data_IF_686757418450
#
_entry.id   IF_686757418450
#
_cell.length_a   1.000
_cell.length_b   1.000
_cell.length_c   1.000
_cell.angle_alpha   90.00
_cell.angle_beta   90.00
_cell.angle_gamma   90.00
#
_symmetry.space_group_name_H-M   'P 1'
#
loop_
_entity.id
_entity.type
_entity.pdbx_description
1 polymer ?
#
# COMPACT_ATOMS: atom_id res chain seq x y z
N UNK A 1 38.14 22.56 52.56
CA UNK A 1 37.41 23.72 51.64
C UNK A 1 37.69 24.16 49.82
N UNK A 2 37.12 23.45 49.64
CA UNK A 2 35.74 24.23 49.26
C UNK A 2 36.76 25.17 47.70
N UNK A 3 36.35 24.72 46.49
CA UNK A 3 34.93 24.36 45.26
C UNK A 3 35.25 24.39 44.18
N UNK A 4 35.06 23.73 43.37
CA UNK A 4 34.57 23.47 42.17
C UNK A 4 35.17 24.40 40.66
N UNK A 5 35.33 23.46 39.34
CA UNK A 5 35.24 24.37 37.71
C UNK A 5 34.35 24.55 37.09
N UNK A 6 34.56 25.07 36.48
CA UNK A 6 34.10 25.97 35.51
C UNK A 6 33.77 24.84 33.93
N UNK A 7 32.56 24.48 33.66
CA UNK A 7 31.83 25.25 33.64
C UNK A 7 31.23 24.98 31.84
N UNK A 8 30.57 23.76 31.55
CA UNK A 8 29.98 23.26 30.07
C UNK A 8 29.56 23.97 29.76
N UNK A 9 29.75 25.13 28.27
CA UNK A 9 29.05 25.52 27.85
C UNK A 9 27.73 24.67 27.30
N UNK A 10 26.79 24.80 27.51
CA UNK A 10 25.69 24.47 26.73
C UNK A 10 24.99 25.51 26.21
N UNK A 11 24.55 25.90 24.83
CA UNK A 11 23.73 26.35 24.09
C UNK A 11 22.77 26.23 23.98
N UNK A 12 22.10 26.73 24.88
CA UNK A 12 20.38 26.46 24.08
C UNK A 12 19.71 27.07 23.20
N UNK A 13 19.69 26.88 22.06
CA UNK A 13 18.79 27.87 21.00
C UNK A 13 17.36 27.25 21.06
N UNK A 14 16.48 28.40 22.08
CA UNK A 14 15.50 28.30 22.28
C UNK A 14 15.22 29.12 20.81
N UNK A 15 13.82 29.35 20.08
CA UNK A 15 13.46 29.82 19.24
C UNK A 15 13.73 29.10 17.44
N UNK A 16 13.01 27.90 17.04
CA UNK A 16 12.72 27.80 15.67
C UNK A 16 11.41 27.52 15.80
N UNK A 17 10.26 28.38 15.47
CA UNK A 17 9.37 28.39 15.36
C UNK A 17 8.95 27.95 13.88
N UNK A 18 9.04 26.66 13.70
CA UNK A 18 8.47 25.49 12.84
C UNK A 18 7.16 26.25 12.09
N UNK A 19 7.28 27.23 11.01
CA UNK A 19 5.96 26.79 9.89
C UNK A 19 6.21 25.81 9.20
N UNK A 20 5.57 24.57 9.58
CA UNK A 20 5.26 23.66 8.21
C UNK A 20 4.41 24.20 7.37
N UNK A 21 5.33 24.26 6.33
CA UNK A 21 4.59 24.03 5.16
C UNK A 21 3.66 22.94 4.46
N UNK A 22 2.50 22.34 5.57
CA UNK A 22 1.55 22.20 4.76
C UNK A 22 1.10 21.70 3.24
N UNK A 23 1.48 20.81 2.88
CA UNK A 23 1.05 20.51 1.44
C UNK A 23 -0.13 20.68 1.11
N UNK A 24 -0.74 21.29 0.44
CA UNK A 24 -2.40 21.50 -0.02
C UNK A 24 -3.47 20.55 0.73
N UNK A 25 -3.99 20.57 1.39
CA UNK A 25 -5.17 19.06 1.09
C UNK A 25 -5.96 19.44 -0.16
N UNK A 26 -5.67 20.13 -0.97
CA UNK A 26 -7.12 20.43 -2.00
C UNK A 26 -6.73 19.29 -3.30
N UNK A 27 -5.46 18.92 -3.11
CA UNK A 27 -5.34 17.72 -4.24
C UNK A 27 -6.04 16.25 -4.66
N UNK A 28 -6.09 16.10 -2.78
CA UNK A 28 -6.72 14.94 -2.49
C UNK A 28 -8.20 15.18 -2.12
N UNK A 29 -8.59 16.15 -1.92
CA UNK A 29 -10.03 16.58 -1.59
C UNK A 29 -10.93 16.46 -3.35
N UNK A 30 -10.41 16.39 -4.33
CA UNK A 30 -11.06 15.65 -6.02
C UNK A 30 -11.74 14.29 -5.63
N UNK A 31 -11.77 13.49 -4.84
CA UNK A 31 -11.88 12.24 -4.73
C UNK A 31 -12.14 12.06 -3.65
N UNK A 32 -13.48 12.32 -3.12
CA UNK A 32 -14.71 11.73 -2.08
C UNK A 32 -15.93 12.16 -3.00
N UNK A 33 -16.28 11.38 -3.99
CA UNK A 33 -18.10 11.28 -3.93
C UNK A 33 -18.17 10.46 -3.53
N UNK A 34 -17.73 9.95 -2.50
CA UNK A 34 -18.60 8.51 -1.48
C UNK A 34 -19.48 9.70 -1.13
N UNK A 35 -20.82 9.08 -1.23
CA UNK A 35 -22.37 9.23 -1.37
C UNK A 35 -22.02 10.24 0.29
N UNK A 36 -22.35 11.33 0.39
CA UNK A 36 -22.72 12.63 1.44
C UNK A 36 -23.48 11.93 2.74
N UNK A 37 -23.99 10.53 2.56
CA UNK A 37 -24.59 10.25 3.19
C UNK A 37 -24.07 8.78 3.94
N UNK A 38 -23.43 8.78 5.17
CA UNK A 38 -22.94 7.38 5.46
C UNK A 38 -24.06 6.47 5.13
N UNK A 39 -24.25 4.98 5.39
CA UNK A 39 -24.66 4.12 4.99
C UNK A 39 -25.19 3.64 6.66
N UNK A 40 -26.56 3.89 7.08
CA UNK A 40 -27.10 3.33 8.07
C UNK A 40 -26.54 2.19 9.03
N UNK A 41 -26.11 2.99 10.52
CA UNK A 41 -25.66 1.97 11.08
C UNK A 41 -26.43 0.12 11.47
N UNK A 42 -25.06 -0.22 10.56
CA UNK A 42 -25.77 -2.00 10.53
C UNK A 42 -25.45 -2.51 11.96
N UNK A 43 -27.17 -2.68 12.47
CA UNK A 43 -27.26 -3.12 13.66
C UNK A 43 -27.60 -4.47 14.11
N UNK A 44 -27.40 -5.19 12.62
CA UNK A 44 -26.96 -6.82 12.31
C UNK A 44 -25.24 -7.11 12.40
N UNK A 45 -25.22 -7.90 13.08
CA UNK A 45 -23.91 -8.54 13.90
C UNK A 45 -23.55 -9.05 12.45
N UNK A 46 -22.14 -8.34 11.69
CA UNK A 46 -21.78 -8.75 10.78
C UNK A 46 -20.94 -9.85 10.90
N UNK A 47 -21.18 -10.90 10.11
CA UNK A 47 -20.48 -12.04 9.91
C UNK A 47 -19.07 -11.88 9.05
N UNK A 48 -18.16 -13.34 9.46
CA UNK A 48 -17.24 -13.01 8.63
C UNK A 48 -16.63 -14.41 8.20
N UNK A 49 -15.81 -14.06 7.02
CA UNK A 49 -15.48 -15.56 6.24
C UNK A 49 -13.69 -14.98 6.27
N UNK A 50 -13.36 -16.55 6.69
CA UNK A 50 -11.89 -16.54 6.43
C UNK A 50 -10.87 -16.96 5.49
N UNK A 51 -9.92 -16.38 4.81
CA UNK A 51 -8.66 -17.07 4.15
C UNK A 51 -7.14 -17.09 4.69
N UNK A 52 -6.38 -17.82 5.05
CA UNK A 52 -4.86 -18.15 5.54
C UNK A 52 -3.69 -18.02 4.74
N UNK A 53 -3.11 -16.89 4.68
CA UNK A 53 -2.12 -16.80 4.06
C UNK A 53 -0.68 -16.98 5.00
N UNK A 54 -0.16 -18.11 4.27
CA UNK A 54 1.05 -18.51 4.69
C UNK A 54 2.66 -17.81 4.31
N UNK A 55 3.45 -17.93 5.22
CA UNK A 55 4.89 -17.19 4.79
C UNK A 55 5.63 -17.46 3.34
N UNK A 56 5.33 -18.63 3.38
CA UNK A 56 5.79 -18.94 1.60
C UNK A 56 4.43 -19.23 0.36
N UNK A 57 3.88 -18.13 0.75
CA UNK A 57 2.42 -17.79 0.03
C UNK A 57 1.60 -18.51 -0.30
N UNK A 58 1.23 -19.73 0.69
CA UNK A 58 0.21 -20.80 0.85
C UNK A 58 -0.67 -20.01 0.98
N UNK A 59 -2.21 -20.64 0.24
CA UNK A 59 -3.59 -19.91 0.55
C UNK A 59 -4.29 -21.24 1.05
N UNK A 60 -5.05 -21.33 2.03
CA UNK A 60 -5.91 -21.83 2.82
C UNK A 60 -7.51 -21.26 3.38
N UNK A 61 -8.43 -22.28 3.21
CA UNK A 61 -9.90 -22.01 4.06
C UNK A 61 -9.54 -21.98 5.39
N UNK A 62 -8.75 -22.99 5.66
CA UNK A 62 -8.92 -22.99 7.28
C UNK A 62 -7.13 -22.79 7.46
N UNK A 63 -7.35 -22.70 9.00
CA UNK A 63 -5.91 -22.71 9.61
C UNK A 63 -5.15 -23.96 10.30
N UNK A 64 -4.35 -24.03 9.46
CA UNK A 64 -3.13 -24.89 10.27
C UNK A 64 -1.58 -24.23 10.61
N UNK A 65 -1.90 -23.94 11.61
CA UNK A 65 -0.85 -23.30 12.62
C UNK A 65 -0.46 -21.40 12.50
N UNK A 66 0.24 -21.18 12.09
CA UNK A 66 0.68 -19.61 12.05
C UNK A 66 0.73 -19.19 10.97
N UNK A 67 -0.62 -17.82 10.75
CA UNK A 67 -0.56 -17.76 9.33
C UNK A 67 -1.34 -16.01 9.33
N UNK A 68 -1.58 -15.31 8.35
CA UNK A 68 -2.16 -14.18 8.56
C UNK A 68 -3.67 -14.35 7.50
N UNK A 69 -4.54 -13.29 9.01
CA UNK A 69 -5.46 -14.18 8.56
C UNK A 69 -6.15 -12.69 7.25
N UNK A 70 -6.84 -13.49 6.89
CA UNK A 70 -7.82 -12.37 5.56
C UNK A 70 -8.66 -12.47 5.89
N UNK A 71 -9.83 -11.63 6.87
CA UNK A 71 -11.15 -11.70 6.70
C UNK A 71 -11.82 -10.80 5.78
N UNK A 72 -13.05 -11.26 5.52
CA UNK A 72 -14.20 -10.69 4.50
C UNK A 72 -15.50 -10.68 5.35
N UNK A 73 -16.07 -9.20 5.16
CA UNK A 73 -17.17 -9.71 5.25
C UNK A 73 -18.24 -10.36 4.88
N UNK A 74 -19.69 -11.20 5.15
CA UNK A 74 -20.43 -11.96 4.16
C UNK A 74 -21.02 -10.95 3.47
N UNK A 75 -20.55 -10.00 2.84
CA UNK A 75 -21.25 -9.11 1.47
C UNK A 75 -20.13 -9.29 0.89
N UNK A 76 -19.33 -9.26 0.98
CA UNK A 76 -17.60 -9.09 0.00
C UNK A 76 -18.02 -10.32 -0.59
N UNK A 77 -17.34 -10.79 -2.11
CA UNK A 77 -17.73 -11.07 -3.47
C UNK A 77 -16.74 -12.27 -2.89
N UNK A 78 -16.73 -13.81 -3.35
CA UNK A 78 -15.82 -14.95 -3.45
C UNK A 78 -14.53 -14.03 -4.46
N UNK A 79 -14.93 -13.69 -4.80
CA UNK A 79 -13.82 -13.29 -6.10
C UNK A 79 -13.09 -12.19 -5.46
N UNK A 80 -13.61 -11.19 -4.81
CA UNK A 80 -12.59 -10.01 -3.61
C UNK A 80 -12.05 -10.38 -2.49
N UNK A 81 -12.74 -11.45 -1.88
CA UNK A 81 -11.73 -12.48 -1.34
C UNK A 81 -10.46 -12.93 -1.80
N UNK A 82 -10.47 -13.95 -2.80
CA UNK A 82 -9.66 -14.94 -3.51
C UNK A 82 -8.34 -13.55 -3.75
N UNK A 83 -9.12 -12.41 -4.04
CA UNK A 83 -7.68 -11.31 -4.53
C UNK A 83 -7.04 -11.07 -3.40
N UNK A 84 -7.57 -10.59 -2.32
CA UNK A 84 -6.72 -9.89 -0.88
C UNK A 84 -5.97 -10.66 -0.45
N UNK A 85 -6.85 -12.57 -0.72
CA UNK A 85 -5.88 -13.18 -0.31
C UNK A 85 -4.04 -13.73 -1.20
N UNK A 86 -4.77 -13.65 -2.57
CA UNK A 86 -3.54 -13.65 -3.42
C UNK A 86 -2.46 -12.25 -3.20
N UNK A 87 -3.02 -11.06 -3.30
CA UNK A 87 -2.33 -10.02 -3.03
C UNK A 87 -0.99 -10.13 -2.05
N UNK A 88 -2.26 -10.31 -0.65
CA UNK A 88 -1.13 -10.56 0.43
C UNK A 88 -0.10 -12.00 0.30
N UNK A 89 -0.50 -13.08 -0.59
CA UNK A 89 0.11 -13.93 -0.60
C UNK A 89 1.52 -13.60 -1.45
N UNK A 90 1.25 -12.79 -2.43
CA UNK A 90 2.47 -12.30 -3.10
C UNK A 90 3.40 -11.28 -2.62
N UNK A 91 3.04 -10.41 -1.45
CA UNK A 91 3.73 -9.35 -0.76
C UNK A 91 4.64 -10.45 0.49
N UNK A 92 4.23 -11.62 0.78
CA UNK A 92 4.82 -12.14 2.06
C UNK A 92 5.70 -13.10 1.39
N UNK A 93 5.69 -14.00 0.50
CA UNK A 93 6.18 -15.18 -0.36
C UNK A 93 8.01 -15.68 -0.08
N UNK A 94 8.33 -14.21 0.35
CA UNK A 94 9.95 -13.91 -0.57
C UNK A 94 10.27 -13.20 0.68
N UNK A 95 9.66 -12.89 1.78
CA UNK A 95 9.81 -12.10 3.24
C UNK A 95 10.77 -12.71 3.85
N UNK A 96 11.67 -11.98 4.81
CA UNK A 96 12.10 -12.71 6.11
C UNK A 96 11.15 -13.95 6.72
N UNK A 97 11.30 -14.76 7.65
CA UNK A 97 10.27 -15.62 8.03
C UNK A 97 10.16 -14.79 9.52
N UNK A 98 11.15 -14.13 9.92
CA UNK A 98 11.22 -13.41 11.46
C UNK A 98 10.05 -12.16 10.67
N UNK A 99 9.91 -11.28 10.22
CA UNK A 99 8.81 -10.86 9.93
C UNK A 99 7.44 -11.31 9.26
N UNK A 100 7.24 -12.10 8.42
CA UNK A 100 6.11 -13.16 8.49
C UNK A 100 5.51 -13.84 9.73
N UNK A 101 6.41 -14.21 10.64
CA UNK A 101 5.95 -14.62 11.75
C UNK A 101 5.29 -13.95 12.49
N UNK A 102 5.64 -12.64 12.27
CA UNK A 102 5.01 -11.56 13.55
C UNK A 102 3.86 -10.77 12.68
N UNK A 103 3.47 -10.76 11.00
CA UNK A 103 2.42 -10.49 10.56
C UNK A 103 1.15 -11.95 11.16
N UNK A 104 1.78 -13.13 10.82
CA UNK A 104 0.74 -14.11 11.13
C UNK A 104 0.26 -14.50 12.63
N UNK A 105 0.96 -13.70 13.87
CA UNK A 105 0.29 -12.96 14.99
C UNK A 105 -0.15 -11.91 15.29
N UNK A 106 -0.51 -11.11 14.24
CA UNK A 106 -1.45 -10.01 13.93
C UNK A 106 -2.93 -10.62 13.36
N UNK A 107 -3.85 -9.21 13.45
CA UNK A 107 -4.99 -9.65 13.06
C UNK A 107 -5.30 -8.79 11.12
N UNK A 108 -4.26 -9.24 10.72
CA UNK A 108 -3.98 -9.04 9.19
C UNK A 108 -4.62 -8.26 8.10
N UNK A 109 -5.65 -8.34 7.38
CA UNK A 109 -6.77 -7.89 6.77
C UNK A 109 -7.76 -7.72 6.38
N UNK A 110 -8.48 -6.92 6.73
CA UNK A 110 -9.86 -7.26 6.51
C UNK A 110 -10.75 -6.45 5.31
N UNK A 111 -11.35 -7.04 4.53
CA UNK A 111 -12.28 -6.72 3.23
C UNK A 111 -13.83 -6.40 4.21
N UNK A 112 -14.03 -5.10 3.30
CA UNK A 112 -15.59 -4.93 3.50
C UNK A 112 -16.14 -4.44 1.98
N UNK A 113 -17.40 -3.77 2.26
CA UNK A 113 -17.82 -3.49 0.83
C UNK A 113 -17.99 -1.89 1.10
N UNK A 114 -18.91 -1.71 -0.43
CA UNK A 114 -19.43 -0.19 -0.13
C UNK A 114 -20.41 0.13 0.61
N UNK A 115 -21.24 -0.49 0.87
CA UNK A 115 -22.60 -1.00 1.73
C UNK A 115 -22.05 -0.78 2.90
N UNK A 116 -20.80 -0.80 3.62
CA UNK A 116 -20.20 -0.38 4.95
C UNK A 116 -19.50 0.45 5.05
N UNK A 117 -18.40 0.22 6.14
CA UNK A 117 -17.61 1.23 6.47
C UNK A 117 -16.62 0.87 7.28
N UNK A 118 -15.80 1.38 7.39
CA UNK A 118 -14.18 0.49 7.50
C UNK A 118 -14.47 -0.40 9.19
N UNK A 119 -15.02 0.99 9.91
CA UNK A 119 -15.64 0.49 10.77
C UNK A 119 -16.02 -1.49 11.62
N UNK A 120 -16.75 -1.82 10.49
CA UNK A 120 -17.35 -3.28 10.40
C UNK A 120 -16.21 -4.39 10.83
N UNK A 121 -15.06 -3.80 10.59
CA UNK A 121 -13.27 -5.00 11.00
C UNK A 121 -13.63 -4.78 12.80
N UNK A 122 -13.32 -5.98 12.63
CA UNK A 122 -13.06 -6.20 14.41
C UNK A 122 -11.75 -5.23 14.63
N UNK A 123 -12.18 -5.43 15.74
CA UNK A 123 -11.48 -3.56 16.56
C UNK A 123 -11.25 -2.35 16.05
N UNK A 124 -12.36 -1.82 15.30
CA UNK A 124 -12.35 -0.82 14.37
C UNK A 124 -13.39 -0.30 14.66
N UNK A 125 -14.53 -0.76 15.87
CA UNK A 125 -15.75 -0.10 16.50
C UNK A 125 -15.39 1.19 16.89
N UNK A 126 -14.22 1.26 17.65
CA UNK A 126 -13.95 2.72 18.29
C UNK A 126 -14.11 3.80 17.33
N UNK A 127 -14.13 3.75 15.76
CA UNK A 127 -13.79 4.76 15.14
C UNK A 127 -14.71 5.02 14.62
N UNK A 128 -16.35 4.88 14.53
CA UNK A 128 -16.91 4.22 14.09
C UNK A 128 -17.72 5.65 14.06
N UNK A 129 -18.36 6.36 13.21
CA UNK A 129 -18.47 7.49 12.83
C UNK A 129 -20.18 7.76 13.24
N UNK A 130 -20.36 8.16 14.97
CA UNK A 130 -21.86 7.96 15.18
C UNK A 130 -22.79 9.60 14.47
N UNK A 131 -23.66 9.42 14.94
CA UNK A 131 -24.72 10.54 14.59
C UNK A 131 -24.34 12.04 14.94
N UNK A 132 -23.67 11.83 16.25
CA UNK A 132 -23.19 12.96 16.88
C UNK A 132 -21.75 13.33 16.49
N UNK A 133 -21.39 12.95 15.80
CA UNK A 133 -20.06 13.27 15.13
C UNK A 133 -19.70 13.46 13.39
N UNK A 134 -21.11 13.18 12.91
CA UNK A 134 -20.91 13.62 11.49
C UNK A 134 -20.52 14.64 10.97
N UNK A 135 -19.63 14.76 9.64
CA UNK A 135 -19.10 15.91 9.74
C UNK A 135 -18.18 16.73 10.89
N UNK A 136 -18.24 16.20 11.61
CA UNK A 136 -16.46 17.13 12.28
C UNK A 136 -15.71 16.10 12.93
N UNK A 137 -14.42 16.71 12.98
CA UNK A 137 -13.36 16.21 14.07
C UNK A 137 -13.22 16.61 15.52
N UNK A 138 -13.97 17.58 15.80
CA UNK A 138 -13.68 18.44 16.93
C UNK A 138 -14.27 17.22 18.10
N UNK A 139 -13.37 17.75 19.17
CA UNK A 139 -13.25 17.38 20.74
C UNK A 139 -13.12 15.87 20.81
N UNK A 140 -14.62 15.24 21.51
CA UNK A 140 -15.11 13.50 21.38
C UNK A 140 -14.99 13.41 20.02
N UNK A 141 -15.17 13.50 19.29
CA UNK A 141 -15.64 13.02 17.97
C UNK A 141 -13.76 12.35 17.20
N UNK A 142 -12.83 13.00 17.44
CA UNK A 142 -11.59 13.42 16.70
C UNK A 142 -10.79 11.92 16.38
N UNK A 143 -11.35 10.99 17.36
CA UNK A 143 -11.47 9.65 17.09
C UNK A 143 -11.48 8.49 15.69
N UNK A 144 -12.82 9.55 15.31
CA UNK A 144 -13.77 9.20 13.87
C UNK A 144 -13.27 9.53 12.86
N UNK A 145 -11.61 10.53 12.70
CA UNK A 145 -10.90 10.69 11.87
C UNK A 145 -9.95 10.17 11.99
N UNK A 146 -9.00 10.21 11.18
CA UNK A 146 -7.85 10.24 10.74
C UNK A 146 -6.76 11.07 11.14
N UNK A 147 -5.64 10.87 10.86
CA UNK A 147 -4.65 11.77 11.54
C UNK A 147 -4.43 13.28 10.23
N UNK A 148 -4.91 13.10 9.16
CA UNK A 148 -5.36 14.42 8.17
C UNK A 148 -6.91 14.93 7.64
N UNK A 149 -7.78 14.79 8.99
CA UNK A 149 -8.91 14.98 9.08
C UNK A 149 -10.27 14.32 8.72
N UNK A 150 -9.59 13.54 7.85
CA UNK A 150 -10.53 12.28 6.99
C UNK A 150 -11.45 11.92 7.49
N UNK A 151 -12.80 11.27 7.46
CA UNK A 151 -13.92 10.52 8.35
C UNK A 151 -13.49 9.24 8.19
N UNK A 152 -13.32 8.03 9.09
CA UNK A 152 -12.85 6.55 8.80
C UNK A 152 -13.84 6.14 8.08
N UNK A 153 -14.95 6.89 8.18
CA UNK A 153 -16.23 6.73 7.26
C UNK A 153 -16.42 6.67 5.96
N UNK A 154 -15.25 7.66 5.44
CA UNK A 154 -14.96 7.82 4.00
C UNK A 154 -13.86 7.42 3.46
N UNK A 155 -13.10 6.34 3.89
CA UNK A 155 -12.04 5.56 3.62
C UNK A 155 -11.88 4.64 2.81
N UNK A 156 -11.94 4.19 1.80
CA UNK A 156 -11.32 3.01 0.95
C UNK A 156 -10.52 2.05 1.72
N UNK A 157 -9.94 2.42 2.64
CA UNK A 157 -9.10 1.56 3.26
C UNK A 157 -8.40 2.17 4.57
N UNK A 158 -7.28 1.60 5.30
CA UNK A 158 -6.59 2.17 6.28
C UNK A 158 -6.13 1.12 6.57
N UNK A 159 -4.63 1.93 6.98
CA UNK A 159 -3.02 1.11 7.53
C UNK A 159 -2.97 1.36 8.99
N UNK A 160 -2.66 0.06 9.78
CA UNK A 160 -2.73 -0.02 11.16
C UNK A 160 -2.88 -1.45 11.62
N UNK A 161 -3.54 -1.39 12.97
CA UNK A 161 -4.00 -2.85 13.33
C UNK A 161 -4.40 -4.02 12.32
N UNK A 162 -5.04 -3.63 11.67
CA UNK A 162 -5.51 -4.14 10.30
C UNK A 162 -5.18 -3.51 9.20
N UNK A 163 -5.02 -4.02 8.39
CA UNK A 163 -5.04 -3.11 6.88
C UNK A 163 -6.68 -3.76 6.07
N UNK A 164 -7.60 -2.36 6.27
CA UNK A 164 -8.69 -2.53 6.07
C UNK A 164 -9.21 -1.92 4.37
N UNK A 165 -9.59 -2.76 2.95
CA UNK A 165 -9.52 -2.27 2.08
C UNK A 165 -11.13 -2.34 1.93
N UNK A 166 -11.61 -1.32 0.81
CA UNK A 166 -13.15 -1.71 0.00
C UNK A 166 -12.57 -2.75 -1.01
N UNK A 167 -14.21 -3.86 -1.39
CA UNK A 167 -13.57 -4.84 -2.33
C UNK A 167 -13.42 -4.66 -3.67
N UNK A 168 -14.30 -2.91 -4.14
CA UNK A 168 -14.59 -2.57 -5.39
C UNK A 168 -13.25 -2.12 -6.22
N UNK A 169 -11.97 -1.56 -4.95
CA UNK A 169 -10.66 -1.88 -5.03
C UNK A 169 -9.58 -2.95 -5.73
N UNK A 170 -10.05 -4.28 -4.81
CA UNK A 170 -9.22 -5.27 -5.20
C UNK A 170 -10.28 -5.76 -6.46
N UNK A 171 -11.30 -5.87 -6.74
CA UNK A 171 -12.38 -6.12 -7.85
C UNK A 171 -11.53 -5.12 -9.38
N UNK A 172 -10.57 -3.81 -8.74
CA UNK A 172 -10.53 -2.90 -9.85
C UNK A 172 -11.84 -2.45 -10.61
N UNK A 173 -13.10 -2.62 -10.57
CA UNK A 173 -14.26 -2.40 -11.12
C UNK A 173 -14.49 -0.68 -11.51
N UNK A 174 -15.62 -0.29 -11.59
CA UNK A 174 -15.72 0.95 -11.97
C UNK A 174 -16.22 1.88 -10.90
N UNK A 175 -16.68 1.19 -9.70
CA UNK A 175 -16.57 2.26 -7.88
C UNK A 175 -15.64 1.89 -7.18
N UNK A 176 -14.18 1.64 -8.15
CA UNK A 176 -12.87 1.58 -7.25
C UNK A 176 -12.29 3.51 -7.04
N UNK A 177 -12.67 3.55 -6.06
CA UNK A 177 -12.47 5.09 -5.79
C UNK A 177 -10.86 5.49 -6.15
N UNK A 178 -10.13 4.74 -6.53
CA UNK A 178 -8.79 5.15 -7.27
C UNK A 178 -8.64 4.93 -8.77
N UNK A 179 -9.64 4.33 -9.17
CA UNK A 179 -9.93 4.60 -10.41
C UNK A 179 -9.32 3.58 -11.12
N UNK A 180 -9.05 2.61 -10.63
CA UNK A 180 -8.26 1.25 -11.04
C UNK A 180 -6.77 0.77 -10.94
N UNK A 181 -6.06 2.59 -10.55
CA UNK A 181 -4.71 3.21 -10.74
C UNK A 181 -3.64 2.57 -9.81
N UNK A 182 -4.61 2.41 -8.42
CA UNK A 182 -3.54 2.38 -7.48
C UNK A 182 -4.61 1.15 -6.17
N UNK A 183 -3.66 0.36 -5.99
CA UNK A 183 -3.47 -0.93 -5.11
C UNK A 183 -3.56 -0.55 -3.66
N UNK A 184 -4.55 -0.02 -3.26
CA UNK A 184 -4.93 0.43 -1.76
C UNK A 184 -4.29 -1.13 -0.60
N UNK A 185 -4.71 -2.12 -0.93
CA UNK A 185 -4.14 -2.80 -0.07
C UNK A 185 -2.81 -2.96 -0.09
N UNK A 186 -2.19 -3.01 -1.02
CA UNK A 186 -0.64 -3.17 -1.00
C UNK A 186 -0.18 -1.87 -0.24
N UNK A 187 -0.72 -1.13 -0.02
CA UNK A 187 -0.21 0.64 0.48
C UNK A 187 -0.89 0.15 1.65
N UNK A 188 -1.45 -0.31 2.38
CA UNK A 188 -2.06 -0.64 3.53
C UNK A 188 -1.79 -1.29 4.39
N UNK A 189 -1.37 -2.21 3.73
CA UNK A 189 -0.65 -3.65 4.21
C UNK A 189 1.01 -3.29 4.53
N UNK A 190 1.22 -2.39 3.23
CA UNK A 190 2.55 -2.03 4.34
C UNK A 190 2.80 -1.46 4.93
N UNK A 191 1.53 -0.37 5.60
CA UNK A 191 1.80 0.19 6.61
C UNK A 191 1.60 -0.54 8.20
N UNK A 192 0.80 -1.62 7.92
CA UNK A 192 1.15 -2.42 8.95
C UNK A 192 2.38 -3.30 9.01
N UNK A 193 2.91 -3.69 8.10
CA UNK A 193 4.46 -4.07 8.19
C UNK A 193 5.02 -3.37 8.80
N UNK A 194 5.19 -1.92 8.79
CA UNK A 194 6.32 -1.28 9.29
C UNK A 194 5.92 -0.92 10.47
N UNK A 195 4.32 -0.83 11.23
CA UNK A 195 4.27 -0.69 12.36
C UNK A 195 4.19 -1.36 12.91
N UNK A 196 4.09 -3.04 12.95
CA UNK A 196 3.88 -4.46 13.66
C UNK A 196 5.09 -5.57 13.11
N UNK A 197 5.58 -5.28 12.07
CA UNK A 197 6.01 -6.82 11.64
C UNK A 197 8.20 -6.75 11.66
N UNK A 198 8.29 -5.28 11.31
CA UNK A 198 9.73 -4.37 11.45
C UNK A 198 10.45 -4.50 12.81
N UNK A 199 11.14 -5.03 12.80
CA UNK A 199 12.04 -4.93 14.42
C UNK A 199 12.49 -2.89 14.32
N UNK A 200 12.90 -2.48 15.92
CA UNK A 200 13.52 -1.38 15.88
C UNK A 200 14.61 -0.81 14.90
N UNK A 201 15.48 -1.71 14.69
CA UNK A 201 16.65 -1.63 13.95
C UNK A 201 16.04 -1.52 12.21
N UNK A 202 15.30 -2.05 12.14
CA UNK A 202 14.72 -1.68 10.53
C UNK A 202 13.88 -0.75 11.01
N UNK A 203 13.23 -0.46 11.82
CA UNK A 203 12.39 1.23 12.00
C UNK A 203 13.37 2.28 11.77
N UNK A 204 14.76 2.26 12.52
CA UNK A 204 15.51 3.36 12.14
C UNK A 204 16.28 3.13 11.14
N UNK A 205 16.36 2.12 10.03
CA UNK A 205 16.67 2.43 8.47
C UNK A 205 15.67 3.02 8.18
N UNK A 206 14.60 2.59 8.34
CA UNK A 206 13.28 3.25 7.08
C UNK A 206 13.34 5.27 7.56
N UNK A 207 13.27 5.18 8.99
CA UNK A 207 13.48 6.59 9.67
C UNK A 207 15.32 7.29 8.68
N UNK A 208 15.97 7.00 8.67
CA UNK A 208 17.30 7.37 8.19
C UNK A 208 17.12 7.50 6.65
N UNK A 209 16.50 6.59 5.96
CA UNK A 209 16.14 6.51 4.73
C UNK A 209 15.46 7.79 4.25
N UNK A 210 14.19 8.04 5.02
CA UNK A 210 13.30 8.71 4.60
C UNK A 210 13.85 10.16 4.86
N UNK A 211 14.39 10.13 6.15
CA UNK A 211 15.32 11.72 6.38
C UNK A 211 16.38 11.80 5.07
N UNK A 212 17.03 10.96 4.87
CA UNK A 212 18.06 11.01 3.56
C UNK A 212 17.23 11.26 2.15
N UNK A 213 16.64 10.68 2.10
CA UNK A 213 15.41 10.84 0.67
C UNK A 213 14.84 12.27 1.01
N UNK A 214 14.56 13.28 1.88
CA UNK A 214 14.06 14.38 2.23
C UNK A 214 15.03 15.65 2.23
N UNK A 215 16.08 15.15 2.46
CA UNK A 215 17.33 16.33 2.82
C UNK A 215 18.38 16.37 1.89
N UNK A 216 18.28 15.26 0.32
CA UNK A 216 18.09 15.18 -1.07
C UNK A 216 17.42 15.50 -2.14
N UNK A 217 15.94 16.08 -1.85
CA UNK A 217 14.95 16.12 -2.45
C UNK A 217 14.84 14.97 -3.53
N UNK A 218 15.27 13.24 -3.35
CA UNK A 218 14.89 12.45 -4.08
C UNK A 218 13.74 11.86 -4.43
N UNK A 219 12.43 12.22 -4.07
CA UNK A 219 11.20 12.63 -4.20
C UNK A 219 10.86 13.87 -4.35
N UNK A 220 9.73 14.23 -4.99
CA UNK A 220 8.80 15.69 -4.98
C UNK A 220 8.31 15.86 -3.57
N UNK A 221 9.08 17.15 -3.00
CA UNK A 221 8.58 17.23 -1.84
C UNK A 221 6.96 17.56 -1.21
N UNK A 222 6.77 17.78 -2.44
CA UNK A 222 5.42 17.75 -2.28
C UNK A 222 4.29 16.79 -2.06
N UNK A 223 4.63 15.73 -2.52
CA UNK A 223 3.99 14.17 -2.71
C UNK A 223 3.52 13.27 -1.54
N UNK A 224 2.68 12.63 -2.04
CA UNK A 224 2.15 11.71 -0.34
C UNK A 224 3.12 11.06 0.28
N UNK A 225 4.10 10.56 -0.78
CA UNK A 225 4.78 9.53 0.30
C UNK A 225 6.12 10.69 0.77
N UNK A 226 6.53 12.20 0.57
CA UNK A 226 7.02 12.66 1.47
C UNK A 226 6.44 13.34 2.88
N UNK A 227 5.17 13.24 2.88
CA UNK A 227 4.12 13.60 3.95
C UNK A 227 4.72 12.96 5.43
N UNK A 228 4.90 11.61 5.42
CA UNK A 228 5.33 10.97 6.82
C UNK A 228 6.22 9.72 6.30
N UNK A 229 7.35 9.39 7.08
CA UNK A 229 7.53 7.87 7.11
C UNK A 229 7.02 6.82 6.32
N UNK A 230 5.80 6.50 7.40
CA UNK A 230 4.89 5.42 7.40
C UNK A 230 4.35 5.75 5.53
N UNK A 231 4.40 6.95 4.99
CA UNK A 231 3.48 7.02 3.50
C UNK A 231 4.62 6.76 2.79
N UNK A 232 6.21 7.45 3.49
CA UNK A 232 7.62 7.06 2.37
C UNK A 232 7.25 5.04 2.17
N UNK A 233 7.56 4.86 3.19
CA UNK A 233 7.86 3.42 3.18
C UNK A 233 6.61 2.61 2.20
N UNK A 234 5.35 2.97 2.65
CA UNK A 234 3.86 2.28 1.87
C UNK A 234 4.21 2.88 0.37
N UNK A 235 4.54 3.61 0.25
CA UNK A 235 4.23 4.32 -1.30
C UNK A 235 6.16 3.73 -2.14
N UNK A 236 6.78 3.56 -1.27
CA UNK A 236 7.63 2.64 -1.89
C UNK A 236 7.61 1.07 -1.81
N UNK A 237 7.04 0.39 -1.08
CA UNK A 237 6.37 -0.81 -1.08
C UNK A 237 5.32 -0.66 -2.47
N UNK A 238 4.66 -0.23 -3.01
CA UNK A 238 3.83 -0.25 -4.01
C UNK A 238 4.83 -0.01 -5.34
N UNK A 239 5.48 0.97 -5.01
CA UNK A 239 6.23 0.93 -5.99
C UNK A 239 7.36 -0.66 -6.35
N UNK A 240 8.41 -0.58 -5.49
CA UNK A 240 9.14 -2.15 -5.48
C UNK A 240 8.32 -3.29 -6.06
N UNK A 241 6.98 -3.35 -5.64
CA UNK A 241 6.35 -4.25 -5.81
C UNK A 241 5.58 -4.25 -7.22
N UNK A 242 5.61 -3.01 -8.01
CA UNK A 242 4.86 -2.42 -9.20
C UNK A 242 3.62 -2.80 -9.24
N UNK A 243 2.90 -2.08 -8.19
CA UNK A 243 1.57 -2.73 -7.70
C UNK A 243 0.54 -2.06 -8.60
N UNK A 244 0.90 -0.49 -9.18
CA UNK A 244 -0.24 0.08 -8.92
C UNK A 244 0.13 0.56 -10.70
N UNK A 245 -0.78 1.13 -11.56
CA UNK A 245 -0.88 1.21 -12.80
C UNK A 245 -1.08 2.64 -13.66
N UNK A 246 -0.99 3.81 -12.73
CA UNK A 246 -0.84 5.14 -12.22
C UNK A 246 0.01 5.48 -11.61
N UNK A 247 0.22 6.87 -11.87
CA UNK A 247 0.56 8.21 -11.23
C UNK A 247 -0.01 8.81 -10.22
N UNK A 248 -1.37 8.18 -10.02
CA UNK A 248 -2.35 9.11 -9.45
C UNK A 248 -2.32 9.23 -7.73
N UNK A 249 -2.65 10.43 -7.24
CA UNK A 249 -2.92 9.97 -5.77
C UNK A 249 -1.49 10.04 -5.21
N UNK A 250 -0.76 10.92 -5.97
CA UNK A 250 0.60 11.81 -5.20
C UNK A 250 1.85 10.47 -4.92
N UNK A 251 1.49 9.54 -6.22
CA UNK A 251 2.35 8.10 -5.91
C UNK A 251 3.65 8.25 -7.29
N UNK A 252 4.29 9.88 -7.15
CA UNK A 252 5.24 9.84 -8.33
C UNK A 252 6.62 8.79 -7.73
N UNK A 253 6.57 8.07 -7.16
CA UNK A 253 7.49 6.83 -7.03
C UNK A 253 7.63 6.03 -8.63
N UNK A 254 6.36 5.65 -8.71
CA UNK A 254 6.43 5.17 -10.02
C UNK A 254 6.63 5.73 -11.66
N UNK A 255 6.91 6.32 -11.57
CA UNK A 255 7.27 7.23 -12.65
C UNK A 255 9.15 6.81 -12.50
N UNK A 256 9.27 6.42 -13.86
CA UNK A 256 10.64 5.83 -14.10
C UNK A 256 11.44 7.68 -14.65
N UNK A 257 10.18 8.55 -15.35
CA UNK A 257 10.31 9.22 -15.84
C UNK A 257 9.55 10.24 -16.00
N UNK A 258 9.32 11.72 -16.46
CA UNK A 258 8.10 12.19 -16.16
C UNK A 258 7.22 11.63 -16.66
N UNK A 259 6.15 11.43 -15.99
CA UNK A 259 4.50 10.86 -17.12
C UNK A 259 4.70 9.80 -17.34
N UNK A 260 5.77 8.60 -16.94
CA UNK A 260 6.19 7.21 -17.42
C UNK A 260 6.23 6.65 -17.00
N UNK A 261 5.35 6.03 -16.44
CA UNK A 261 5.89 4.87 -15.54
C UNK A 261 6.36 3.83 -16.06
N UNK A 262 7.37 3.05 -14.72
CA UNK A 262 8.03 1.99 -15.03
C UNK A 262 7.23 1.13 -15.24
N UNK A 263 8.10 0.14 -16.24
CA UNK A 263 7.76 -1.03 -17.07
C UNK A 263 8.12 -2.12 -16.36
N UNK A 264 7.28 -2.83 -15.81
CA UNK A 264 7.45 -4.06 -14.55
C UNK A 264 8.26 -4.11 -13.68
N UNK A 265 8.60 -5.04 -12.73
CA UNK A 265 8.81 -4.80 -11.37
C UNK A 265 10.76 -4.63 -11.27
N UNK A 266 11.17 -5.54 -12.30
CA UNK A 266 12.64 -4.83 -12.35
C UNK A 266 13.35 -3.89 -12.74
N UNK A 267 12.25 -3.15 -14.02
CA UNK A 267 12.60 -1.29 -14.46
C UNK A 267 12.44 -0.63 -12.83
N UNK A 268 11.15 -1.21 -12.53
CA UNK A 268 11.17 -0.34 -11.19
C UNK A 268 12.13 -0.31 -9.84
N UNK A 269 12.41 -1.31 -9.92
CA UNK A 269 13.28 -1.84 -8.41
C UNK A 269 14.73 -0.81 -8.64
N UNK A 270 15.03 -1.43 -10.35
CA UNK A 270 16.31 -0.73 -10.65
C UNK A 270 16.29 1.20 -10.40
N UNK A 271 15.04 1.73 -10.92
CA UNK A 271 14.68 3.12 -10.63
C UNK A 271 14.35 3.33 -9.17
N UNK A 272 13.98 2.37 -8.57
CA UNK A 272 14.19 2.30 -6.78
C UNK A 272 15.94 2.79 -6.20
N UNK A 273 16.83 1.90 -6.65
CA UNK A 273 17.79 1.71 -6.59
C UNK A 273 18.90 2.66 -6.83
N UNK A 274 18.89 3.19 -8.21
CA UNK A 274 19.13 4.52 -8.55
C UNK A 274 18.83 6.27 -8.12
N UNK A 275 18.11 5.87 -8.09
CA UNK A 275 17.21 7.24 -7.15
C UNK A 275 17.11 7.03 -5.68
N UNK A 276 16.86 6.40 -4.89
CA UNK A 276 16.57 6.08 -3.48
C UNK A 276 16.98 4.76 -3.25
N UNK A 277 18.83 4.84 -2.96
CA UNK A 277 19.67 3.06 -2.97
C UNK A 277 18.76 2.99 -1.40
N UNK A 278 18.92 4.02 0.06
CA UNK A 278 18.96 3.58 0.91
C UNK A 278 17.08 2.52 1.04
N UNK A 279 16.11 3.32 0.72
CA UNK A 279 14.77 2.79 0.90
C UNK A 279 14.71 1.34 -0.15
N UNK A 280 15.34 1.77 -1.20
CA UNK A 280 15.19 0.22 -2.29
C UNK A 280 16.23 -0.84 -1.36
N UNK A 281 17.14 -0.77 -0.19
CA UNK A 281 17.98 -1.67 0.54
C UNK A 281 17.02 -1.94 1.04
N UNK A 282 15.80 -1.23 1.82
CA UNK A 282 15.12 -2.13 3.11
C UNK A 282 14.15 -2.68 2.35
N UNK A 283 13.40 -2.11 1.50
CA UNK A 283 12.23 -3.05 0.66
C UNK A 283 13.05 -4.24 0.26
N UNK A 284 14.32 -4.53 -0.49
CA UNK A 284 14.47 -5.57 -1.06
C UNK A 284 14.70 -6.71 0.33
N UNK A 285 15.33 -5.55 1.33
CA UNK A 285 15.19 -6.81 2.23
C UNK A 285 13.67 -7.36 3.05
N UNK A 286 12.95 -6.39 3.19
CA UNK A 286 11.49 -7.10 3.46
C UNK A 286 10.89 -7.57 2.38
N UNK A 287 10.38 -7.45 1.35
CA UNK A 287 10.05 -8.11 0.39
C UNK A 287 10.49 -9.19 -0.09
N UNK A 288 11.73 -8.97 -0.55
CA UNK A 288 12.60 -10.55 -0.99
C UNK A 288 13.83 -11.13 -0.57
N UNK A 289 13.93 -10.64 0.79
CA UNK A 289 14.67 -11.70 1.68
C UNK A 289 16.44 -11.21 0.86
N UNK A 290 16.74 -9.83 0.37
CA UNK A 290 17.87 -9.45 -0.59
C UNK A 290 18.05 -10.36 -1.56
N UNK A 291 16.93 -10.50 -2.46
CA UNK A 291 16.90 -11.24 -3.74
C UNK A 291 16.10 -10.09 -4.49
N UNK A 292 16.33 -9.52 -4.58
CA UNK A 292 15.79 -8.37 -5.71
C UNK A 292 15.49 -8.66 -7.16
N UNK A 293 15.81 -9.85 -7.90
CA UNK A 293 15.35 -10.29 -8.97
C UNK A 293 14.87 -11.82 -8.73
N UNK A 294 13.82 -11.61 -7.71
CA UNK A 294 13.15 -12.75 -7.35
C UNK A 294 11.28 -11.71 -7.65
N UNK A 295 10.79 -12.16 -8.42
CA UNK A 295 9.84 -11.54 -8.90
C UNK A 295 8.53 -11.75 -8.10
N UNK A 296 8.15 -11.06 -7.94
CA UNK A 296 6.88 -10.86 -7.03
C UNK A 296 5.37 -11.16 -7.86
N UNK A 297 5.30 -11.07 -9.03
CA UNK A 297 4.54 -11.03 -9.79
C UNK A 297 3.44 -10.36 -9.75
N UNK A 298 3.13 -9.73 -8.82
CA UNK A 298 1.67 -8.29 -8.43
C UNK A 298 1.21 -8.18 -9.81
N UNK A 299 2.09 -7.38 -10.27
CA UNK A 299 1.16 -6.47 -11.48
C UNK A 299 0.68 -7.27 -12.35
N UNK A 300 1.32 -8.69 -12.99
CA UNK A 300 0.44 -9.88 -13.66
C UNK A 300 -0.28 -10.12 -13.36
N UNK A 301 -0.95 -9.77 -12.26
CA UNK A 301 -2.18 -10.42 -11.94
C UNK A 301 -3.57 -9.19 -12.48
N UNK A 302 -2.81 -8.12 -12.30
CA UNK A 302 -3.52 -6.76 -12.37
C UNK A 302 -4.33 -6.79 -13.52
N UNK A 303 -3.43 -7.56 -14.24
CA UNK A 303 -3.90 -6.97 -15.73
C UNK A 303 -4.28 -8.77 -16.80
N UNK A 304 -3.90 -10.08 -15.71
CA UNK A 304 -4.81 -11.00 -16.43
C UNK A 304 -6.18 -11.19 -16.11
N UNK A 305 -6.33 -10.27 -14.69
CA UNK A 305 -8.27 -10.03 -14.69
C UNK A 305 -9.10 -9.36 -15.43
N UNK A 306 -8.75 -7.93 -16.13
CA UNK A 306 -8.93 -7.18 -16.81
C UNK A 306 -9.12 -8.16 -18.44
N UNK A 307 -8.26 -9.00 -18.57
CA UNK A 307 -8.61 -9.30 -19.72
C UNK A 307 -9.83 -10.55 -19.65
N UNK A 308 -9.70 -11.37 -18.26
CA UNK A 308 -10.85 -12.15 -18.32
C UNK A 308 -12.45 -11.13 -17.88
N UNK A 309 -12.51 -10.09 -17.31
CA UNK A 309 -13.87 -9.06 -17.26
C UNK A 309 -14.42 -8.86 -18.52
N UNK A 310 -13.34 -8.25 -19.77
CA UNK A 310 -13.75 -8.37 -21.43
C UNK A 310 -13.48 -9.10 -21.82
N UNK A 311 -13.70 -10.26 -21.65
CA UNK A 311 -13.84 -11.52 -22.04
C UNK A 311 -15.33 -12.00 -21.46
N UNK A 312 -15.68 -11.95 -20.48
CA UNK A 312 -17.11 -12.14 -19.83
C UNK A 312 -18.22 -11.29 -20.18
N UNK A 313 -17.33 -10.47 -20.10
CA UNK A 313 -18.96 -8.72 -20.84
C UNK A 313 -19.01 -8.93 -22.05
N UNK A 314 -17.54 -9.58 -23.14
CA UNK A 314 -17.70 -9.88 -24.41
C UNK A 314 -18.86 -11.10 -24.45
N UNK A 315 -18.71 -12.28 -23.81
CA UNK A 315 -19.43 -13.59 -23.71
C UNK A 315 -21.31 -13.08 -23.12
N UNK A 316 -21.18 -12.35 -22.78
CA UNK A 316 -22.58 -11.66 -21.82
C UNK A 316 -23.14 -10.40 -23.42
N UNK A 317 -22.64 -10.12 -23.80
CA UNK A 317 -22.99 -9.36 -24.38
C UNK A 317 -23.30 -9.90 -26.51
N UNK A 318 -22.62 -11.18 -26.29
CA UNK A 318 -22.80 -12.12 -27.85
C UNK A 318 -24.73 -12.80 -27.21
N UNK A 319 -25.23 -12.92 -25.78
CA UNK A 319 -26.11 -13.27 -25.63
C UNK A 319 -27.45 -12.35 -26.21
N UNK A 320 -26.88 -11.33 -26.16
CA UNK A 320 -28.11 -10.10 -26.53
C UNK A 320 -27.63 -9.30 -27.79
N UNK A 321 -28.44 -10.00 -29.05
CA UNK A 321 -28.49 -9.68 -30.05
C UNK A 321 -29.49 -8.00 -30.31
N UNK A 322 -27.85 -6.77 -30.14
CA UNK A 322 -28.21 -5.88 -30.82
C UNK A 322 -27.40 -4.95 -29.96
N UNK A 323 -25.95 -4.81 -29.94
CA UNK A 323 -25.42 -3.87 -29.36
C UNK A 323 -24.57 -3.11 -30.69
N UNK A 324 -25.11 -1.92 -30.89
CA UNK A 324 -24.83 -0.65 -31.50
C UNK A 324 -23.17 -0.06 -31.06
N UNK A 325 -22.32 -0.49 -31.99
CA UNK A 325 -20.61 0.25 -31.08
C UNK A 325 -20.94 1.79 -30.76
N UNK A 326 -20.89 1.60 -29.57
CA UNK A 326 -21.17 3.22 -28.93
C UNK A 326 -19.10 3.25 -28.60
N UNK A 327 -18.66 4.33 -29.08
CA UNK A 327 -17.40 4.45 -28.48
C UNK A 327 -17.32 4.49 -26.91
N UNK A 328 -16.72 4.11 -25.87
CA UNK A 328 -15.86 4.76 -24.84
C UNK A 328 -15.54 3.60 -23.82
N UNK A 329 -14.36 4.46 -23.46
CA UNK A 329 -13.82 3.96 -22.44
C UNK A 329 -12.41 3.11 -22.62
N UNK A 330 -11.20 3.98 -22.76
CA UNK A 330 -9.71 3.91 -22.69
C UNK A 330 -9.15 3.63 -21.34
N UNK A 331 -9.48 2.24 -21.33
CA UNK A 331 -8.31 1.69 -20.44
C UNK A 331 -7.37 0.21 -21.71
N UNK A 332 -6.88 0.80 -22.65
CA UNK A 332 -6.00 -0.19 -22.84
C UNK A 332 -4.46 0.80 -23.25
N UNK A 333 -3.54 -0.12 -22.95
CA UNK A 333 -1.91 -0.45 -22.81
C UNK A 333 -1.84 -1.08 -24.08
N UNK A 334 -1.58 -1.28 -25.03
CA UNK A 334 -1.00 -2.36 -25.66
C UNK A 334 0.44 -2.42 -25.67
N UNK A 335 0.62 -3.73 -25.80
CA UNK A 335 2.14 -4.10 -25.64
C UNK A 335 2.06 -5.50 -26.34
N UNK A 336 2.54 -5.59 -27.59
CA UNK A 336 2.93 -6.52 -28.38
C UNK A 336 4.24 -6.71 -28.32
N UNK A 337 4.61 -7.71 -28.02
CA UNK A 337 6.27 -8.44 -28.10
C UNK A 337 7.31 -8.02 -26.96
N UNK A 338 7.88 -8.34 -26.04
CA UNK A 338 9.56 -9.06 -26.22
C UNK A 338 9.67 -9.54 -24.88
N UNK A 339 9.37 -10.99 -24.80
CA UNK A 339 9.98 -11.33 -23.48
C UNK A 339 11.14 -12.18 -23.50
N UNK A 340 11.96 -11.34 -24.75
CA UNK A 340 13.48 -12.22 -24.82
C UNK A 340 14.47 -11.13 -25.02
N UNK A 341 14.79 -10.69 -23.86
CA UNK A 341 16.15 -9.62 -24.03
C UNK A 341 17.10 -9.53 -22.64
N UNK A 342 16.13 -9.42 -21.08
CA UNK A 342 16.78 -9.44 -20.25
C UNK A 342 17.60 -10.95 -19.23
N UNK A 343 17.88 -11.94 -19.95
CA UNK A 343 18.81 -12.89 -19.57
C UNK A 343 20.51 -12.92 -20.02
N UNK A 344 20.63 -11.94 -20.49
CA UNK A 344 21.71 -11.80 -20.99
C UNK A 344 22.64 -10.89 -20.77
N UNK A 345 22.46 -9.55 -20.61
CA UNK A 345 23.53 -8.14 -19.59
C UNK A 345 23.30 -8.15 -18.27
N UNK A 346 22.80 -9.18 -17.39
CA UNK A 346 22.96 -8.80 -16.28
C UNK A 346 24.07 -9.61 -15.70
N UNK A 347 24.61 -10.87 -15.85
CA UNK A 347 26.02 -11.39 -15.57
C UNK A 347 27.37 -10.82 -15.07
N UNK A 348 27.40 -9.60 -15.71
CA UNK A 348 29.04 -8.55 -15.24
C UNK A 348 28.82 -7.12 -14.13
N UNK A 349 28.17 -7.46 -13.43
CA UNK A 349 28.03 -6.20 -11.99
C UNK A 349 27.63 -7.24 -10.89
N UNK A 350 28.34 -8.21 -10.96
CA UNK A 350 29.29 -8.86 -9.21
C UNK A 350 30.06 -9.28 -8.74
N UNK A 351 31.37 -8.91 -9.51
CA UNK A 351 32.65 -8.70 -9.24
C UNK A 351 33.14 -7.44 -9.52
N UNK A 352 33.32 -7.26 -8.35
CA UNK A 352 35.16 -7.18 -8.00
C UNK A 352 34.83 -6.42 -6.52
N UNK A 353 35.06 -6.68 -5.26
CA UNK A 353 35.82 -5.76 -3.97
C UNK A 353 36.07 -6.59 -2.99
N UNK A 354 37.31 -7.48 -3.31
CA UNK A 354 38.33 -8.48 -2.77
C UNK A 354 39.52 -7.62 -2.80
N UNK A 355 39.62 -6.26 -1.92
CA UNK A 355 40.80 -5.60 -1.72
C UNK A 355 41.41 -6.06 -0.29
N UNK A 356 42.29 -6.93 -0.38
CA UNK A 356 42.96 -7.62 0.79
C UNK A 356 43.27 -6.35 2.23
N UNK A 357 43.18 -6.79 3.66
CA UNK A 357 43.79 -6.61 4.36
C UNK A 357 45.40 -7.05 4.59
N UNK A 358 46.26 -6.20 4.35
CA UNK A 358 47.72 -6.39 5.23
C UNK A 358 47.92 -4.92 6.14
#
# INVERSE_FOLDING_TARGET
MLETPLGTHIIRNENFTGAWFYSRPEEFTRVSSYSKHPPPISTKRTSFKYKYVYCNGGIATYKSGSAIPIQATTLVSAAAHDKAATIVSRMVRHMPSNICNKLASHDGVCVFTKQETLDVCPGLSAVADRPSCRGTCAGSCSNTCSSDGRKYSSLAGSGGQFATIIDDNLLCDSADPYGQTFNVLVHEFSHTIHRYAVDSAMKSRIHSAYLAAKSRRAWEPSSYAMSTEGEYFAQGATAYLNANQGVSHGNYMQECSPGNLCKGEMAMRYHLYEKDRALYSVLAWVYSSNKPNTPNNLAAYNKRLRENEIDRKFQKGKNDSKFRKKNDDHCDINYSIIEDIVEKDMIIAVLVDDIDYE
#
